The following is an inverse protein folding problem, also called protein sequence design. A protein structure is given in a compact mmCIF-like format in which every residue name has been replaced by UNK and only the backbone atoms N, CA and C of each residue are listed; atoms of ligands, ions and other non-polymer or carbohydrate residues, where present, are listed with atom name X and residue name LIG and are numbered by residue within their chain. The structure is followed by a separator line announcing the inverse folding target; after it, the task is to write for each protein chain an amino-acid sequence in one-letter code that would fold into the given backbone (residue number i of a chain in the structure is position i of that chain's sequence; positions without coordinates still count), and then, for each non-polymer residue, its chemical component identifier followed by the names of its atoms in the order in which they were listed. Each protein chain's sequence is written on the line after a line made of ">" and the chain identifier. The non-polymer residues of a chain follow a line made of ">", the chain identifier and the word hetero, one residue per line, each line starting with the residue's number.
data_IF_654249746277
#
_entry.id   IF_654249746277
#
_cell.length_a   1.000
_cell.length_b   1.000
_cell.length_c   1.000
_cell.angle_alpha   90.00
_cell.angle_beta   90.00
_cell.angle_gamma   90.00
#
_symmetry.space_group_name_H-M   'P 1'
#
loop_
_entity.id
_entity.type
_entity.pdbx_description
1 polymer ?
#
# COMPACT_ATOMS: atom_id res chain seq x y z
N UNK A 1 -11.81 -3.19 21.60
CA UNK A 1 -12.31 -4.01 20.12
C UNK A 1 -11.24 -3.47 19.44
N UNK A 2 -10.20 -3.80 18.33
CA UNK A 2 -9.15 -2.96 17.85
C UNK A 2 -10.25 -3.46 16.35
N UNK A 3 -9.90 -2.51 15.80
CA UNK A 3 -10.45 -1.43 14.28
C UNK A 3 -9.50 -1.09 13.57
N UNK A 4 -9.07 -1.40 12.09
CA UNK A 4 -8.93 -0.91 11.17
C UNK A 4 -9.68 -0.82 9.97
N UNK A 5 -9.24 -0.22 9.10
CA UNK A 5 -10.21 0.17 7.67
C UNK A 5 -8.78 -0.20 6.38
N UNK A 6 -9.33 -1.08 5.48
CA UNK A 6 -8.44 -1.14 4.47
C UNK A 6 -9.48 -0.33 3.32
N UNK A 7 -8.24 0.48 2.28
CA UNK A 7 -8.68 1.34 1.25
C UNK A 7 -8.48 1.29 -0.23
N UNK A 8 -8.71 0.92 -1.48
CA UNK A 8 -8.52 0.80 -2.75
C UNK A 8 -8.80 1.99 -3.05
N UNK A 9 -7.38 2.83 -3.98
CA UNK A 9 -7.08 3.48 -4.79
C UNK A 9 -8.14 3.91 -5.98
N UNK A 10 -9.24 5.14 -5.78
CA UNK A 10 -10.36 5.21 -7.03
C UNK A 10 -9.56 4.84 -8.37
N UNK A 11 -10.57 4.46 -9.17
CA UNK A 11 -10.11 4.75 -10.41
C UNK A 11 -10.53 6.17 -10.82
N UNK A 12 -11.42 6.91 -10.99
CA UNK A 12 -11.19 8.60 -10.96
C UNK A 12 -10.00 9.17 -9.51
N UNK A 13 -9.70 10.24 -10.17
CA UNK A 13 -8.58 11.01 -9.32
C UNK A 13 -9.27 11.79 -8.41
N UNK A 14 -10.43 10.75 -7.98
CA UNK A 14 -11.60 11.30 -6.73
C UNK A 14 -10.95 11.15 -4.83
N UNK A 15 -9.96 11.39 -4.59
CA UNK A 15 -9.40 11.29 -3.12
C UNK A 15 -9.92 11.50 -2.22
N UNK A 16 -10.44 12.51 -2.47
CA UNK A 16 -11.56 13.25 -1.63
C UNK A 16 -13.28 12.60 -0.91
N UNK A 17 -13.23 12.45 -1.85
CA UNK A 17 -14.43 11.27 -1.45
C UNK A 17 -14.09 10.02 -0.40
N UNK A 18 -12.81 9.35 -1.05
CA UNK A 18 -12.57 8.32 -0.23
C UNK A 18 -12.43 9.23 1.45
N UNK A 19 -11.57 10.05 1.72
CA UNK A 19 -11.18 10.78 2.56
C UNK A 19 -12.60 10.87 3.30
N UNK A 20 -13.01 11.51 2.93
CA UNK A 20 -14.68 12.11 3.02
C UNK A 20 -15.44 10.91 3.81
N UNK A 21 -15.26 9.81 3.17
CA UNK A 21 -15.91 8.42 3.95
C UNK A 21 -15.51 8.13 5.24
N UNK A 22 -13.91 8.28 4.91
CA UNK A 22 -13.61 7.28 6.33
C UNK A 22 -13.61 8.26 7.28
N UNK A 23 -13.93 10.01 7.35
CA UNK A 23 -13.75 10.52 8.48
C UNK A 23 -15.11 10.66 9.30
N UNK A 24 -16.24 9.77 8.63
CA UNK A 24 -17.77 9.47 9.27
C UNK A 24 -17.53 8.47 9.92
N UNK A 25 -16.55 7.77 9.78
CA UNK A 25 -16.02 6.60 10.77
C UNK A 25 -14.46 6.21 11.31
N UNK A 26 -14.09 7.59 11.47
CA UNK A 26 -13.08 7.99 12.15
C UNK A 26 -13.07 8.14 13.65
N UNK A 27 -14.80 8.41 13.99
CA UNK A 27 -15.06 8.38 15.46
C UNK A 27 -15.16 6.90 16.15
N UNK A 28 -14.97 6.37 15.22
CA UNK A 28 -14.52 4.81 16.11
C UNK A 28 -13.38 4.24 16.01
N UNK A 29 -12.33 5.89 16.36
CA UNK A 29 -11.16 5.15 16.58
C UNK A 29 -10.21 4.15 15.92
N UNK A 30 -10.30 3.90 14.81
CA UNK A 30 -9.04 2.74 14.05
C UNK A 30 -7.81 3.04 14.30
N UNK A 31 -7.29 1.85 14.66
CA UNK A 31 -5.82 1.76 14.96
C UNK A 31 -4.91 2.43 14.07
N UNK A 32 -5.26 1.84 12.48
CA UNK A 32 -4.85 2.38 11.63
C UNK A 32 -5.81 2.23 10.28
N UNK A 33 -5.28 2.63 9.30
CA UNK A 33 -5.51 2.56 7.58
C UNK A 33 -4.55 2.05 6.84
N UNK A 34 -5.12 0.67 6.25
CA UNK A 34 -4.68 0.33 4.98
C UNK A 34 -4.59 0.50 3.91
N UNK A 35 -3.94 0.70 3.18
CA UNK A 35 -3.58 1.42 1.39
C UNK A 35 -3.02 0.51 0.68
N UNK A 36 -4.08 -0.60 -0.37
CA UNK A 36 -3.35 -1.30 -1.23
C UNK A 36 -2.81 -0.43 -2.04
N UNK A 37 -1.58 -1.46 -2.50
CA UNK A 37 -0.63 -0.84 -2.96
C UNK A 37 -0.40 -1.74 -4.12
N UNK A 38 -0.50 -1.40 -5.67
CA UNK A 38 -0.83 -2.13 -7.13
C UNK A 38 0.22 -2.23 -7.30
N UNK A 39 0.59 -3.60 -8.09
CA UNK A 39 1.59 -3.92 -8.57
C UNK A 39 2.09 -3.27 -10.09
N UNK A 40 1.88 -2.17 -10.87
CA UNK A 40 2.12 -1.48 -11.19
C UNK A 40 1.87 -0.21 -11.41
N UNK A 41 2.69 0.42 -12.33
CA UNK A 41 2.86 1.75 -12.74
C UNK A 41 1.59 2.60 -12.05
N UNK A 42 0.58 2.58 -12.98
CA UNK A 42 -0.51 3.15 -12.91
C UNK A 42 -1.79 3.67 -11.69
N UNK A 43 -1.34 2.20 -10.87
CA UNK A 43 -1.81 1.58 -9.88
C UNK A 43 -0.95 2.41 -8.42
N UNK A 44 0.27 2.53 -8.63
CA UNK A 44 1.22 2.83 -7.66
C UNK A 44 1.19 4.61 -7.66
N UNK A 45 1.03 5.27 -7.92
CA UNK A 45 0.48 6.45 -8.53
C UNK A 45 -0.59 7.05 -7.81
N UNK A 46 -1.71 6.05 -7.68
CA UNK A 46 -2.84 6.52 -7.35
C UNK A 46 -3.23 5.86 -6.05
N UNK A 47 -2.05 4.76 -5.32
CA UNK A 47 -1.66 4.23 -3.83
C UNK A 47 -0.91 5.99 -3.60
N UNK A 48 0.13 6.33 -4.32
CA UNK A 48 0.43 7.72 -3.54
C UNK A 48 -0.59 8.92 -2.78
N UNK A 49 -1.14 9.26 -3.79
CA UNK A 49 -2.08 10.02 -4.62
C UNK A 49 -3.12 9.79 -3.46
N UNK A 50 -3.75 8.97 -2.99
CA UNK A 50 -4.95 8.77 -1.57
C UNK A 50 -3.91 8.62 -0.48
N UNK A 51 -2.46 8.51 -0.08
CA UNK A 51 -1.86 8.11 0.80
C UNK A 51 -1.36 9.56 1.29
N UNK A 52 -1.31 10.31 0.13
CA UNK A 52 -1.17 12.18 0.51
C UNK A 52 -2.82 12.64 1.11
N UNK A 53 -3.59 12.29 0.26
CA UNK A 53 -4.79 12.48 0.85
C UNK A 53 -5.33 12.50 2.39
N UNK A 54 -4.75 11.16 2.49
CA UNK A 54 -4.94 10.66 3.81
C UNK A 54 -4.33 11.80 5.12
N UNK A 55 -3.03 12.00 4.77
CA UNK A 55 -1.68 12.83 5.61
C UNK A 55 -2.30 13.94 5.80
N UNK A 56 -2.80 14.69 5.02
CA UNK A 56 -3.44 15.87 4.73
C UNK A 56 -4.62 15.74 5.65
N UNK A 57 -5.53 14.76 6.13
CA UNK A 57 -6.38 14.67 6.71
C UNK A 57 -6.76 13.92 7.76
N UNK A 58 -6.42 13.56 8.24
CA UNK A 58 -5.84 12.55 9.55
C UNK A 58 -4.67 12.04 10.15
N UNK A 59 -4.49 12.08 11.45
CA UNK A 59 -3.46 11.68 12.14
C UNK A 59 -3.51 10.39 12.17
N UNK A 60 -4.59 9.48 11.88
CA UNK A 60 -4.76 7.84 11.73
C UNK A 60 -3.12 7.40 11.19
N UNK A 61 -2.79 6.33 11.53
CA UNK A 61 -1.54 5.73 11.07
C UNK A 61 -1.87 4.58 9.41
N UNK A 62 -1.40 5.29 8.71
CA UNK A 62 -1.58 4.68 7.56
C UNK A 62 -0.30 3.45 7.56
N UNK A 63 -0.91 2.44 6.96
CA UNK A 63 -0.15 1.40 6.56
C UNK A 63 -0.39 0.81 5.05
N UNK A 64 0.72 1.37 4.26
CA UNK A 64 0.55 0.97 2.82
C UNK A 64 1.23 -0.76 3.05
N UNK A 65 0.15 -0.98 1.82
CA UNK A 65 0.63 -2.69 1.21
C UNK A 65 2.00 -2.68 0.39
N UNK A 66 2.67 -3.64 0.37
CA UNK A 66 3.54 -3.94 -0.45
C UNK A 66 3.91 -5.37 -0.90
N UNK A 67 3.71 -5.36 -2.39
CA UNK A 67 3.85 -6.59 -3.06
C UNK A 67 4.85 -6.76 -3.70
N UNK A 68 5.33 -8.00 -3.96
CA UNK A 68 6.72 -8.19 -4.51
C UNK A 68 7.12 -8.73 -5.45
N UNK A 69 5.96 -9.29 -6.25
CA UNK A 69 5.88 -9.93 -7.63
C UNK A 69 6.21 -9.03 -8.59
N UNK A 70 6.96 -9.46 -9.44
CA UNK A 70 7.33 -8.96 -10.94
C UNK A 70 8.09 -7.61 -10.33
N UNK A 71 8.68 -7.09 -8.98
CA UNK A 71 9.53 -6.18 -8.71
C UNK A 71 11.29 -6.77 -8.52
N UNK A 72 11.89 -6.50 -8.98
CA UNK A 72 13.78 -6.29 -8.38
C UNK A 72 13.77 -5.86 -7.01
N UNK A 73 14.84 -6.43 -6.43
CA UNK A 73 14.90 -5.87 -5.22
C UNK A 73 15.33 -4.45 -5.01
N UNK A 74 15.78 -4.15 -6.26
CA UNK A 74 16.02 -2.27 -6.53
C UNK A 74 14.75 -1.40 -6.50
N UNK A 75 13.67 -2.05 -6.77
CA UNK A 75 12.21 -1.74 -7.19
C UNK A 75 11.53 -1.65 -5.68
N UNK A 76 11.59 -2.75 -5.23
CA UNK A 76 11.43 -2.66 -3.91
C UNK A 76 12.21 -1.67 -2.87
N UNK A 77 13.25 -1.20 -2.85
CA UNK A 77 13.85 -0.50 -1.99
C UNK A 77 13.63 1.07 -2.65
N UNK A 78 13.08 1.31 -3.63
CA UNK A 78 12.57 2.46 -4.54
C UNK A 78 11.25 2.93 -3.77
N UNK A 79 10.18 1.57 -3.91
CA UNK A 79 9.22 2.08 -3.16
C UNK A 79 9.18 2.11 -1.84
N UNK A 80 9.90 1.55 -0.86
CA UNK A 80 10.10 1.54 0.36
C UNK A 80 10.57 3.10 0.60
N UNK A 81 11.31 3.71 -0.57
CA UNK A 81 11.93 4.95 -0.08
C UNK A 81 11.17 5.84 -0.40
N UNK A 82 10.31 5.99 -0.92
CA UNK A 82 8.84 6.50 -1.57
C UNK A 82 7.83 6.38 -0.20
N UNK A 83 7.40 5.33 0.17
CA UNK A 83 6.74 5.06 1.54
C UNK A 83 7.64 6.20 2.65
N UNK A 84 8.71 6.33 2.68
CA UNK A 84 9.29 6.87 3.64
C UNK A 84 9.31 8.13 3.67
N UNK A 85 9.63 8.75 2.11
CA UNK A 85 9.30 10.31 1.71
C UNK A 85 8.06 10.94 2.19
N UNK A 86 6.80 10.35 2.38
CA UNK A 86 5.34 10.07 2.35
C UNK A 86 5.18 9.54 3.79
N UNK A 87 6.16 9.45 4.60
CA UNK A 87 6.07 9.44 6.00
C UNK A 87 5.20 8.11 6.31
N UNK A 88 5.03 7.08 5.43
CA UNK A 88 4.81 5.67 5.79
C UNK A 88 5.68 5.12 6.71
N UNK A 89 4.91 4.54 7.67
CA UNK A 89 6.61 3.88 8.73
C UNK A 89 6.31 2.37 8.38
N UNK A 90 5.01 1.99 7.99
CA UNK A 90 4.50 0.33 8.77
C UNK A 90 3.59 0.52 7.04
N UNK A 91 4.16 -1.10 6.48
CA UNK A 91 3.73 -1.91 5.65
C UNK A 91 3.55 -3.30 5.74
N UNK A 92 1.99 -3.71 5.06
CA UNK A 92 1.80 -5.51 4.67
C UNK A 92 2.76 -5.74 3.59
N UNK A 93 3.90 -6.18 3.74
CA UNK A 93 4.60 -7.16 3.16
C UNK A 93 3.92 -8.75 2.37
N UNK A 94 3.09 -8.43 0.93
CA UNK A 94 2.85 -9.52 0.51
C UNK A 94 3.44 -9.67 -0.69
N UNK A 95 3.22 -11.01 -0.97
CA UNK A 95 3.98 -11.87 -2.16
C UNK A 95 2.91 -10.75 -3.47
N UNK A 96 2.00 -10.92 -3.62
CA UNK A 96 1.17 -10.20 -4.60
C UNK A 96 0.68 -11.41 -5.53
N UNK A 97 0.04 -10.71 -6.91
CA UNK A 97 -0.41 -11.56 -7.49
C UNK A 97 0.39 -12.34 -8.86
N UNK A 98 0.42 -13.29 -9.28
CA UNK A 98 0.99 -13.60 -10.55
C UNK A 98 0.00 -13.46 -11.62
N UNK A 99 0.60 -12.82 -13.06
CA UNK A 99 -0.93 -12.61 -14.43
C UNK A 99 -0.76 -14.19 -14.88
N UNK A 100 -0.02 -15.37 -14.79
CA UNK A 100 -0.23 -16.51 -15.29
C UNK A 100 -0.39 -17.62 -14.17
N UNK A 101 0.04 -17.26 -13.01
CA UNK A 101 0.01 -17.92 -11.41
C UNK A 101 1.94 -18.61 -11.27
N UNK A 102 2.58 -18.18 -12.42
CA UNK A 102 4.16 -18.64 -11.76
C UNK A 102 4.57 -17.87 -11.11
N UNK A 103 5.36 -18.20 -10.12
CA UNK A 103 5.74 -17.36 -9.29
C UNK A 103 7.34 -17.36 -9.65
N UNK A 104 8.29 -16.71 -9.63
CA UNK A 104 10.32 -16.66 -10.12
C UNK A 104 10.50 -16.23 -8.56
N UNK A 105 11.24 -16.82 -8.07
CA UNK A 105 11.68 -16.40 -7.00
C UNK A 105 12.83 -15.47 -6.67
N UNK A 106 12.96 -14.45 -5.98
CA UNK A 106 14.18 -13.34 -6.06
C UNK A 106 15.10 -14.13 -5.51
N UNK A 107 15.34 -15.57 -5.04
CA UNK A 107 16.73 -15.86 -4.98
C UNK A 107 16.56 -17.07 -5.67
N UNK A 108 17.36 -17.41 -6.73
CA UNK A 108 17.56 -19.03 -7.01
C UNK A 108 17.88 -20.02 -6.42
N UNK A 109 16.84 -20.71 -5.60
CA UNK A 109 17.44 -21.77 -4.93
C UNK A 109 18.60 -21.90 -4.33
N UNK A 110 19.20 -21.53 -3.45
CA UNK A 110 20.63 -22.19 -2.82
C UNK A 110 20.47 -23.66 -3.30
N UNK A 111 21.14 -24.43 -4.23
CA UNK A 111 21.47 -25.57 -4.30
C UNK A 111 21.50 -26.24 -2.95
N UNK A 112 20.85 -26.77 -2.37
CA UNK A 112 20.33 -27.84 -1.30
C UNK A 112 21.73 -29.35 -1.51
N UNK A 113 23.00 -28.75 -1.11
CA UNK A 113 23.81 -30.03 -1.02
C UNK A 113 23.16 -30.28 0.40
#
# INVERSE_FOLDING_TARGET
>A
MKLSYEFYPPKELDYQKVVNEFLLMEKYAPRFISITYGAMGGSQEKSEGLIKAFKENTDVDIVAHLTLVGKSKEDIKKIIHEFKLLGVNKIVALRGDSLEGKFEWHIKKRNQK
#
